data_IF_680455020132
#
_entry.id   IF_680455020132
#
_cell.length_a   1.000
_cell.length_b   1.000
_cell.length_c   1.000
_cell.angle_alpha   90.00
_cell.angle_beta   90.00
_cell.angle_gamma   90.00
#
_symmetry.space_group_name_H-M   'P 1'
#
loop_
_entity.id
_entity.type
_entity.pdbx_description
1 polymer ?
#
# COMPACT_ATOMS: atom_id res chain seq x y z
N UNK A 1 5.82 -1.81 -5.88
CA UNK A 1 4.86 -0.75 -6.01
C UNK A 1 4.97 0.58 -5.79
N UNK A 2 6.43 1.09 -5.25
CA UNK A 2 6.91 2.51 -4.82
C UNK A 2 6.16 3.58 -5.28
N UNK A 3 7.29 4.36 -6.16
CA UNK A 3 6.59 5.62 -6.74
C UNK A 3 5.00 5.13 -7.28
N UNK A 4 4.48 4.13 -7.86
CA UNK A 4 3.23 4.15 -8.60
C UNK A 4 2.45 3.86 -7.37
N UNK A 5 2.46 3.75 -6.42
CA UNK A 5 1.45 3.67 -5.46
C UNK A 5 1.32 5.13 -4.74
N UNK A 6 2.15 6.18 -4.90
CA UNK A 6 1.54 7.32 -4.73
C UNK A 6 1.26 8.28 -6.14
N UNK A 7 1.60 7.79 -6.97
CA UNK A 7 1.05 8.51 -8.03
C UNK A 7 -0.60 7.82 -8.08
N UNK A 8 -0.65 6.71 -7.75
CA UNK A 8 -1.92 6.15 -7.74
C UNK A 8 -2.98 6.75 -6.67
N UNK A 9 -2.32 6.96 -5.80
CA UNK A 9 -3.14 7.78 -4.53
C UNK A 9 -3.50 8.76 -4.70
N UNK A 10 -2.50 9.85 -5.42
CA UNK A 10 -2.63 11.13 -6.09
C UNK A 10 -4.33 11.30 -7.05
N UNK A 11 -3.76 10.44 -8.21
CA UNK A 11 -4.63 10.01 -8.72
C UNK A 11 -6.47 10.21 -8.64
N UNK A 12 -6.32 9.38 -7.39
CA UNK A 12 -7.97 9.10 -6.71
C UNK A 12 -8.53 10.21 -6.38
N UNK A 13 -6.98 10.39 -5.50
CA UNK A 13 -7.57 12.10 -4.37
C UNK A 13 -7.96 12.88 -5.55
N UNK A 14 -6.78 13.19 -6.78
CA UNK A 14 -7.48 14.03 -7.88
C UNK A 14 -9.33 13.84 -8.36
N UNK A 15 -9.08 12.85 -8.78
CA UNK A 15 -10.81 12.48 -9.29
C UNK A 15 -11.67 12.84 -7.79
N UNK A 16 -11.70 12.69 -6.79
CA UNK A 16 -12.73 12.94 -5.81
C UNK A 16 -12.43 14.43 -5.16
N UNK A 17 -11.52 15.17 -5.58
CA UNK A 17 -11.76 16.71 -5.57
C UNK A 17 -12.64 17.26 -6.42
N UNK A 18 -12.44 16.15 -7.80
CA UNK A 18 -13.34 17.06 -8.59
C UNK A 18 -14.62 16.63 -8.72
N UNK A 19 -15.38 15.99 -8.11
CA UNK A 19 -16.31 15.49 -7.83
C UNK A 19 -17.31 15.48 -6.86
N UNK A 20 -16.82 16.28 -5.75
CA UNK A 20 -17.48 16.91 -4.88
C UNK A 20 -17.33 18.47 -4.01
N UNK A 21 -16.27 19.06 -4.68
CA UNK A 21 -16.35 20.38 -4.84
C UNK A 21 -15.47 20.92 -3.41
N UNK A 22 -14.41 19.40 -2.98
CA UNK A 22 -13.60 19.46 -1.60
C UNK A 22 -12.62 20.14 -2.06
N UNK A 23 -12.76 21.16 -0.64
CA UNK A 23 -11.27 22.14 -0.96
C UNK A 23 -9.79 21.31 -0.01
N UNK A 24 -9.92 19.99 -0.89
CA UNK A 24 -8.95 18.97 -0.38
C UNK A 24 -8.03 19.46 -1.21
N UNK A 25 -6.25 18.78 -0.84
CA UNK A 25 -5.83 18.72 -1.44
C UNK A 25 -4.94 18.07 -1.82
N UNK A 26 -4.53 17.20 -3.13
CA UNK A 26 -4.35 15.40 -3.38
C UNK A 26 -2.78 15.38 -3.06
N UNK A 27 -2.11 16.19 -3.00
CA UNK A 27 -0.89 15.73 -2.69
C UNK A 27 -0.69 15.52 -1.43
N UNK A 28 -1.22 16.31 -0.45
CA UNK A 28 -1.20 16.16 0.87
C UNK A 28 -1.66 14.80 1.26
N UNK A 29 -2.95 14.58 0.57
CA UNK A 29 -3.34 13.12 1.17
C UNK A 29 -2.09 12.11 0.39
N UNK A 30 -1.57 12.10 -0.68
CA UNK A 30 -0.67 11.47 -1.41
C UNK A 30 0.13 11.02 -0.40
N UNK A 31 0.86 12.04 0.44
CA UNK A 31 2.23 11.97 1.63
C UNK A 31 1.56 11.25 2.76
N UNK A 32 0.30 11.66 2.98
CA UNK A 32 -0.40 11.29 4.01
C UNK A 32 -1.08 10.12 3.78
N UNK A 33 -1.05 9.21 2.77
CA UNK A 33 -1.63 8.67 2.27
C UNK A 33 -2.13 7.39 3.01
N UNK A 34 -1.12 6.54 4.32
CA UNK A 34 -1.39 5.96 4.74
C UNK A 34 -2.77 6.76 6.03
N UNK A 35 -2.69 7.75 6.31
CA UNK A 35 -3.87 8.25 7.03
C UNK A 35 -5.03 8.03 6.57
N UNK A 36 -4.79 8.65 5.27
CA UNK A 36 -6.04 9.10 4.52
C UNK A 36 -6.59 7.65 4.08
N UNK A 37 -6.26 6.63 4.23
CA UNK A 37 -6.44 5.32 3.32
C UNK A 37 -8.36 4.77 3.52
N UNK A 38 -8.40 5.07 4.87
CA UNK A 38 -9.64 4.87 5.39
C UNK A 38 -10.75 5.57 5.26
N UNK A 39 -10.13 7.13 4.81
CA UNK A 39 -11.65 8.04 4.09
C UNK A 39 -11.56 7.59 2.32
N UNK A 40 -10.72 7.26 2.26
CA UNK A 40 -10.16 7.34 0.56
C UNK A 40 -11.10 5.71 0.51
N UNK A 41 -11.28 4.67 1.10
CA UNK A 41 -11.60 3.51 0.70
C UNK A 41 -13.58 4.33 1.02
N UNK A 42 -13.57 4.45 2.13
CA UNK A 42 -15.12 5.07 2.11
C UNK A 42 -15.72 5.90 1.44
N UNK A 43 -15.00 6.87 0.29
CA UNK A 43 -15.70 7.60 -0.45
C UNK A 43 -15.75 6.94 -1.17
N UNK A 44 -14.53 5.54 -1.84
CA UNK A 44 -15.28 4.68 -2.75
C UNK A 44 -16.38 3.39 -2.47
N UNK A 45 -16.35 3.15 -1.55
CA UNK A 45 -18.07 2.26 -1.26
C UNK A 45 -18.55 3.46 -1.33
N UNK A 46 -18.84 4.62 -0.86
CA UNK A 46 -20.20 5.78 -0.58
C UNK A 46 -20.57 5.44 -2.79
N UNK A 47 -19.28 5.97 -3.43
CA UNK A 47 -19.54 5.75 -4.75
C UNK A 47 -20.76 4.64 -5.10
N UNK A 48 -19.56 3.76 -5.09
CA UNK A 48 -20.16 2.41 -5.56
C UNK A 48 -21.79 1.49 -5.46
N UNK A 49 -21.99 2.11 -3.98
CA UNK A 49 -23.22 1.79 -3.02
C UNK A 49 -23.70 3.08 -4.22
N UNK A 50 -23.98 4.11 -4.63
CA UNK A 50 -24.83 5.15 -4.96
C UNK A 50 -24.91 4.90 -6.56
N UNK A 51 -24.05 4.25 -7.27
CA UNK A 51 -24.26 3.38 -8.23
C UNK A 51 -24.85 1.92 -8.33
N UNK A 52 -25.32 1.61 -7.20
CA UNK A 52 -25.93 0.38 -7.08
C UNK A 52 -25.14 -1.13 -7.20
N UNK A 53 -24.00 -0.87 -6.77
CA UNK A 53 -22.63 -1.84 -7.10
C UNK A 53 -22.57 -2.19 -6.20
N UNK A 54 -22.36 -4.01 -6.09
CA UNK A 54 -21.82 -4.44 -5.28
C UNK A 54 -20.11 -4.41 -5.36
N UNK A 55 -19.60 -4.57 -3.93
CA UNK A 55 -18.03 -4.32 -3.46
C UNK A 55 -17.75 -5.46 -2.65
N UNK A 56 -16.63 -5.85 -3.06
CA UNK A 56 -15.69 -6.96 -1.95
C UNK A 56 -15.04 -6.20 -1.31
N UNK A 57 -15.08 -5.58 0.01
CA UNK A 57 -14.26 -5.11 1.14
C UNK A 57 -15.01 -4.23 1.60
N UNK A 58 -14.42 -3.75 2.63
CA UNK A 58 -15.07 -2.54 3.51
C UNK A 58 -13.90 -1.46 3.74
N UNK A 59 -14.26 -0.51 3.90
CA UNK A 59 -13.06 0.77 4.28
C UNK A 59 -12.45 0.33 5.95
N UNK A 60 -13.11 -0.83 6.95
CA UNK A 60 -12.41 -0.28 8.27
C UNK A 60 -11.97 -1.92 7.95
N UNK A 61 -12.13 -2.65 7.16
CA UNK A 61 -11.47 -4.06 6.59
C UNK A 61 -10.15 -3.68 6.08
N UNK A 62 -10.28 -3.20 5.10
CA UNK A 62 -8.84 -2.66 4.32
C UNK A 62 -7.65 -1.90 5.60
N UNK A 63 -8.49 -1.36 6.22
CA UNK A 63 -7.31 -0.30 6.77
C UNK A 63 -6.81 -0.94 7.85
N UNK A 64 -7.59 -2.13 8.47
CA UNK A 64 -7.36 -2.66 9.62
C UNK A 64 -6.11 -3.76 8.53
N UNK A 65 -5.99 -4.47 7.51
CA UNK A 65 -5.48 -5.14 6.98
C UNK A 65 -3.72 -4.09 6.61
N UNK A 66 -3.99 -2.90 6.52
CA UNK A 66 -2.68 -2.02 6.12
C UNK A 66 -2.11 -1.91 7.85
N UNK A 67 -3.08 -1.15 8.48
CA UNK A 67 -2.40 -0.99 10.29
C UNK A 67 -1.86 -2.19 10.89
N UNK A 68 -2.87 -3.00 11.01
CA UNK A 68 -2.87 -4.31 12.04
C UNK A 68 -1.20 -4.79 12.19
N UNK A 69 -0.73 -5.46 10.82
CA UNK A 69 0.62 -6.12 10.54
C UNK A 69 1.94 -4.15 10.89
N UNK A 70 1.50 -3.40 10.09
CA UNK A 70 2.50 -2.50 11.00
C UNK A 70 2.47 -2.31 12.58
N UNK A 71 1.63 -2.19 13.26
CA UNK A 71 1.05 -2.29 14.59
C UNK A 71 2.57 -3.58 15.27
N UNK A 72 2.25 -4.74 15.03
CA UNK A 72 3.05 -5.92 15.17
C UNK A 72 4.52 -5.61 14.75
N UNK A 73 4.63 -5.12 13.98
CA UNK A 73 6.34 -5.12 13.47
C UNK A 73 6.95 -3.54 14.50
N UNK A 74 5.93 -2.57 14.44
CA UNK A 74 6.15 -1.70 15.46
C UNK A 74 6.47 -2.44 17.52
N UNK A 75 5.49 -3.46 17.31
CA UNK A 75 5.62 -3.85 18.88
C UNK A 75 7.16 -4.72 18.71
N UNK A 76 7.41 -5.73 17.42
CA UNK A 76 8.61 -6.32 17.77
C UNK A 76 9.63 -5.11 17.68
N UNK A 77 10.01 -4.57 17.04
CA UNK A 77 10.76 -3.09 16.53
C UNK A 77 11.38 -2.58 18.09
N UNK A 78 10.54 -1.90 18.38
CA UNK A 78 10.60 -0.57 19.53
C UNK A 78 9.46 -1.16 21.00
N UNK A 79 8.47 -2.44 21.11
CA UNK A 79 8.23 -2.36 22.70
C UNK A 79 8.70 -3.85 23.08
N UNK A 80 9.54 -4.49 22.72
CA UNK A 80 10.46 -5.90 23.27
C UNK A 80 11.43 -5.32 23.86
N UNK A 81 11.43 -5.24 25.08
CA UNK A 81 12.51 -4.87 26.25
C UNK A 81 13.54 -6.46 25.85
N UNK A 82 15.00 -5.23 26.29
CA UNK A 82 16.27 -6.22 25.84
C UNK A 82 16.56 -7.22 27.05
N UNK A 83 15.48 -7.52 27.95
CA UNK A 83 15.71 -8.64 29.21
C UNK A 83 14.86 -9.62 28.35
N UNK A 84 13.99 -9.90 27.38
CA UNK A 84 12.87 -10.56 27.28
C UNK A 84 14.11 -11.22 25.76
N UNK A 85 14.21 -10.16 24.78
CA UNK A 85 15.34 -10.81 23.85
C UNK A 85 16.31 -11.12 23.78
N UNK A 86 17.23 -11.28 25.28
CA UNK A 86 18.00 -12.15 25.35
C UNK A 86 17.75 -13.42 26.08
N UNK A 87 16.81 -13.60 26.24
CA UNK A 87 16.34 -15.18 26.46
C UNK A 87 16.14 -15.66 25.31
N UNK A 88 15.82 -15.18 24.41
CA UNK A 88 14.99 -15.52 22.77
C UNK A 88 16.58 -16.67 22.26
N UNK A 89 16.15 -17.86 21.47
CA UNK A 89 17.09 -18.39 20.42
C UNK A 89 17.26 -17.62 19.36
N UNK A 90 18.57 -17.86 18.56
CA UNK A 90 19.06 -16.68 17.53
C UNK A 90 18.04 -16.68 16.53
N UNK A 91 17.71 -17.79 16.15
CA UNK A 91 16.63 -18.30 15.10
C UNK A 91 15.11 -17.14 15.14
N UNK A 92 14.81 -16.92 16.52
CA UNK A 92 13.65 -15.93 16.62
C UNK A 92 13.84 -14.44 15.83
N UNK A 93 15.16 -14.12 15.60
CA UNK A 93 15.37 -13.24 15.06
C UNK A 93 15.50 -13.03 13.63
N UNK A 94 15.27 -14.15 13.08
CA UNK A 94 15.31 -14.21 11.51
C UNK A 94 13.81 -14.40 11.40
N UNK A 95 13.43 -15.52 11.89
CA UNK A 95 12.08 -16.18 11.48
C UNK A 95 11.16 -14.87 11.61
N UNK A 96 11.11 -14.41 12.93
CA UNK A 96 9.80 -13.89 13.23
C UNK A 96 10.12 -12.40 12.07
N UNK A 97 10.79 -11.55 12.20
CA UNK A 97 11.13 -10.64 11.02
C UNK A 97 9.94 -11.15 9.43
N UNK A 98 10.89 -11.90 8.92
CA UNK A 98 10.51 -12.69 7.95
C UNK A 98 8.96 -12.97 7.94
N UNK A 99 8.34 -13.67 9.01
CA UNK A 99 6.83 -13.98 9.00
C UNK A 99 6.02 -12.63 9.03
N UNK A 100 7.01 -11.60 10.07
CA UNK A 100 6.26 -10.12 9.70
C UNK A 100 5.31 -9.63 8.22
N UNK A 101 6.94 -9.68 7.84
CA UNK A 101 7.24 -9.27 6.43
C UNK A 101 6.25 -9.63 5.13
N UNK A 102 5.99 -11.05 5.59
CA UNK A 102 5.17 -12.16 4.41
C UNK A 102 3.89 -11.78 5.54
N UNK A 103 3.38 -11.70 6.27
CA UNK A 103 2.08 -11.03 6.59
C UNK A 103 1.84 -9.97 5.99
N UNK A 104 2.61 -8.90 6.55
CA UNK A 104 2.27 -7.48 6.32
C UNK A 104 2.14 -7.25 4.33
N UNK A 105 3.22 -8.35 3.67
CA UNK A 105 2.83 -7.96 2.03
C UNK A 105 1.70 -8.84 1.59
N UNK A 106 1.20 -9.92 2.34
CA UNK A 106 0.53 -10.58 1.72
C UNK A 106 -1.11 -9.50 2.20
N UNK A 107 -1.44 -9.27 3.50
CA UNK A 107 -2.22 -8.30 3.89
C UNK A 107 -2.39 -7.29 2.91
N UNK A 108 -1.20 -6.79 2.98
CA UNK A 108 -1.44 -5.23 2.19
C UNK A 108 -1.87 -5.37 0.45
N UNK A 109 -1.50 -6.34 0.14
CA UNK A 109 -1.89 -6.90 -1.56
C UNK A 109 -3.41 -7.35 -1.66
N UNK A 110 -3.82 -7.50 -0.37
CA UNK A 110 -5.32 -8.48 -0.59
C UNK A 110 -6.03 -7.04 -0.22
N UNK A 111 -5.20 -5.67 0.38
CA UNK A 111 -6.03 -5.03 0.70
C UNK A 111 -6.00 -3.63 -0.75
N UNK A 112 -5.12 -3.86 -1.05
CA UNK A 112 -4.76 -3.10 -2.82
C UNK A 112 -5.62 -3.86 -3.50
N UNK A 113 -5.74 -4.91 -3.70
CA UNK A 113 -7.18 -5.97 -4.89
C UNK A 113 -8.36 -5.40 -4.39
N UNK A 114 -8.46 -5.44 -3.33
CA UNK A 114 -9.96 -5.02 -2.47
C UNK A 114 -10.23 -3.81 -3.09
N UNK A 115 -9.69 -2.96 -2.80
CA UNK A 115 -9.74 -1.33 -3.13
C UNK A 115 -9.64 -0.84 -4.71
N UNK A 116 -8.68 -2.14 -5.41
CA UNK A 116 -8.94 -1.44 -6.97
C UNK A 116 -9.44 -2.54 -7.46
N UNK A 117 -10.80 -3.45 -6.75
CA UNK A 117 -11.99 -4.58 -7.34
C UNK A 117 -13.17 -3.30 -6.99
N UNK A 118 -13.05 -2.48 -5.73
CA UNK A 118 -14.07 -1.39 -5.57
C UNK A 118 -14.15 -0.58 -6.78
N UNK A 119 -13.01 -0.17 -6.92
CA UNK A 119 -13.00 0.82 -7.91
C UNK A 119 -13.31 1.01 -9.57
N UNK A 120 -12.91 -0.42 -9.87
CA UNK A 120 -13.55 -1.02 -10.98
C UNK A 120 -15.08 -1.54 -11.31
N UNK A 121 -15.70 -1.98 -10.30
CA UNK A 121 -16.92 -2.35 -10.36
C UNK A 121 -17.69 -0.79 -10.26
N UNK A 122 -17.02 0.00 -9.52
CA UNK A 122 -17.73 1.29 -9.49
C UNK A 122 -17.74 2.79 -10.79
N UNK A 123 -16.66 2.03 -11.72
CA UNK A 123 -16.46 2.15 -13.36
C UNK A 123 -17.09 1.64 -14.67
N UNK A 124 -17.52 0.54 -14.21
CA UNK A 124 -18.23 -0.59 -14.89
C UNK A 124 -17.48 -1.67 -15.71
N UNK A 125 -16.09 -1.77 -14.88
CA UNK A 125 -14.99 -2.94 -15.61
C UNK A 125 -14.91 -3.65 -14.25
N UNK A 126 -15.81 -4.24 -13.98
CA UNK A 126 -15.76 -5.30 -12.43
C UNK A 126 -15.25 -6.46 -13.04
N UNK A 127 -14.76 -6.76 -14.55
CA UNK A 127 -13.40 -8.43 -14.45
C UNK A 127 -12.13 -7.32 -14.87
N UNK A 128 -12.05 -5.94 -14.75
CA UNK A 128 -10.51 -5.70 -14.67
C UNK A 128 -10.01 -5.67 -16.35
N UNK A 129 -11.01 -5.43 -17.23
CA UNK A 129 -10.32 -5.91 -18.62
C UNK A 129 -9.62 -4.98 -19.06
N UNK A 130 -9.83 -3.04 -18.70
CA UNK A 130 -8.76 -2.45 -19.20
C UNK A 130 -7.97 -2.01 -18.44
N UNK A 131 -7.53 -3.07 -17.12
CA UNK A 131 -7.09 -2.86 -16.45
C UNK A 131 -5.57 -4.20 -16.56
N UNK A 132 -6.47 -5.33 -17.09
CA UNK A 132 -5.55 -5.82 -17.74
C UNK A 132 -4.57 -5.89 -18.66
N UNK A 133 -4.69 -4.76 -19.66
CA UNK A 133 -4.10 -4.38 -20.90
C UNK A 133 -2.80 -3.63 -20.37
N UNK A 134 -1.61 -4.28 -20.34
CA UNK A 134 -0.16 -3.85 -20.27
C UNK A 134 0.04 -3.08 -21.36
N UNK A 135 0.03 -1.79 -21.54
CA UNK A 135 0.43 -0.85 -22.35
C UNK A 135 1.69 -0.48 -22.19
N UNK A 136 2.16 -0.42 -23.40
CA UNK A 136 4.48 0.09 -23.39
C UNK A 136 3.87 1.34 -21.69
N UNK A 137 3.13 2.30 -21.73
CA UNK A 137 3.29 2.70 -20.86
C UNK A 137 3.20 2.83 -19.76
N UNK A 138 2.62 1.52 -19.28
CA UNK A 138 2.61 0.79 -17.79
C UNK A 138 3.94 0.19 -18.06
N UNK A 139 4.64 -0.46 -18.89
CA UNK A 139 6.39 -1.18 -18.97
C UNK A 139 7.17 0.03 -18.64
N UNK A 140 6.70 1.13 -19.38
CA UNK A 140 7.30 2.37 -19.30
C UNK A 140 7.57 3.32 -17.59
N UNK A 141 6.81 2.92 -17.29
CA UNK A 141 6.17 3.51 -15.94
C UNK A 141 6.45 2.46 -14.44
N UNK A 142 6.50 1.19 -15.31
CA UNK A 142 7.61 0.24 -13.82
C UNK A 142 8.87 0.14 -14.42
N UNK A 143 9.59 0.46 -14.98
CA UNK A 143 10.95 0.75 -14.90
C UNK A 143 11.41 2.21 -14.59
N UNK A 144 10.63 3.58 -14.92
CA UNK A 144 11.23 4.30 -13.85
C UNK A 144 10.75 4.01 -12.18
N UNK A 145 9.90 3.34 -12.11
CA UNK A 145 9.40 2.83 -10.86
C UNK A 145 10.06 2.07 -9.84
N UNK A 146 10.95 1.79 -10.62
CA UNK A 146 12.16 0.90 -9.56
C UNK A 146 13.49 1.55 -9.86
N UNK A 147 13.82 2.15 -10.77
CA UNK A 147 15.11 3.14 -10.51
C UNK A 147 15.98 3.39 -9.72
N UNK A 148 14.61 4.10 -8.74
CA UNK A 148 15.05 4.46 -7.27
C UNK A 148 15.88 3.47 -6.57
N UNK A 149 14.52 2.56 -6.49
CA UNK A 149 15.23 1.13 -5.56
C UNK A 149 16.40 0.45 -6.35
N UNK A 150 16.17 0.36 -6.90
CA UNK A 150 17.52 -0.23 -7.89
C UNK A 150 18.73 0.52 -7.59
N UNK A 151 18.70 1.75 -7.82
CA UNK A 151 19.71 2.81 -7.35
C UNK A 151 20.32 2.79 -5.51
N UNK A 152 19.55 2.36 -4.99
CA UNK A 152 19.75 2.31 -3.35
C UNK A 152 20.28 1.05 -3.09
N UNK A 153 19.64 0.45 -3.51
CA UNK A 153 20.56 -1.20 -3.57
C UNK A 153 22.01 -1.51 -3.98
N UNK A 154 21.92 -0.67 -4.95
CA UNK A 154 23.61 -0.50 -6.01
C UNK A 154 24.45 0.34 -4.75
N UNK A 155 23.98 1.08 -3.94
CA UNK A 155 24.47 2.42 -3.18
C UNK A 155 25.04 1.60 -2.05
N UNK A 156 24.02 0.62 -1.59
CA UNK A 156 23.85 0.10 -0.06
C UNK A 156 25.19 -0.97 -0.80
N UNK A 157 24.78 -2.16 -1.52
CA UNK A 157 25.84 -3.05 -2.03
C UNK A 157 27.51 -2.52 -1.91
N UNK A 158 27.38 -1.34 -2.81
CA UNK A 158 28.44 -0.95 -2.80
C UNK A 158 29.06 -0.23 -1.54
N UNK A 159 28.41 1.00 -0.54
CA UNK A 159 28.63 0.70 0.92
C UNK A 159 29.53 -0.15 1.89
N UNK A 160 28.39 -0.96 1.49
CA UNK A 160 28.28 -2.41 2.69
C UNK A 160 30.04 -3.13 1.98
N UNK A 161 30.24 -2.96 0.83
CA UNK A 161 31.66 -3.62 0.40
C UNK A 161 32.83 -2.33 1.14
N UNK A 162 32.77 -1.57 1.40
CA UNK A 162 33.96 -0.52 1.35
C UNK A 162 33.72 -0.07 2.91
N UNK A 163 32.93 -0.99 4.04
CA UNK A 163 32.59 -1.20 5.74
C UNK A 163 33.71 -2.09 5.71
N UNK A 164 35.12 -1.97 6.68
CA UNK A 164 35.72 -2.96 7.06
C UNK A 164 35.34 -4.11 8.48
#
# INVERSE_FOLDING_TARGET
MGLYLYYWYYRHWLLIRGQHGLRLIPLLCTIFGALTIFFLMKKIVARCTQANRSIEGSAVGVTLMIYAPILLIAGWEFYISEKVLSKLPLSFFTIIPIMLTLLYTTFFSVAMVQIQQAINSCEGDACGFENSKITWTNVLWLIICWLPITALFGFLSAYGALMP
#
